data_IF_890652727443
#
_entry.id   IF_890652727443
#
_cell.length_a   1.000
_cell.length_b   1.000
_cell.length_c   1.000
_cell.angle_alpha   90.00
_cell.angle_beta   90.00
_cell.angle_gamma   90.00
#
_symmetry.space_group_name_H-M   'P 1'
#
loop_
_entity.id
_entity.type
_entity.pdbx_description
1 polymer ?
#
# COMPACT_ATOMS: atom_id res chain seq x y z
N UNK A 1 5.69 -17.33 -67.42
CA UNK A 1 6.34 -16.13 -67.36
C UNK A 1 4.89 -15.17 -67.03
N UNK A 2 4.16 -15.04 -65.94
CA UNK A 2 3.41 -13.65 -65.54
C UNK A 2 4.27 -13.62 -63.78
N UNK A 3 5.26 -12.43 -63.73
CA UNK A 3 5.94 -12.04 -62.92
C UNK A 3 4.31 -11.52 -62.10
N UNK A 4 3.97 -11.86 -61.01
CA UNK A 4 2.86 -11.13 -60.22
C UNK A 4 3.57 -9.98 -59.47
N UNK A 5 3.38 -8.86 -59.89
CA UNK A 5 4.42 -7.59 -58.89
C UNK A 5 2.97 -7.36 -58.10
N UNK A 6 3.05 -8.37 -56.91
CA UNK A 6 2.14 -7.90 -55.69
C UNK A 6 3.08 -7.02 -54.98
N UNK A 7 3.17 -5.57 -55.31
CA UNK A 7 3.27 -4.34 -54.15
C UNK A 7 2.09 -4.16 -54.05
N UNK A 8 1.33 -4.99 -53.06
CA UNK A 8 -0.43 -4.58 -53.17
C UNK A 8 -0.12 -4.32 -51.83
N UNK A 9 -0.98 -3.17 -51.41
CA UNK A 9 -1.91 -2.86 -49.61
C UNK A 9 -2.84 -3.70 -49.25
N UNK A 10 -3.07 -4.25 -50.29
CA UNK A 10 -4.26 -5.67 -49.94
C UNK A 10 -3.43 -6.41 -48.72
N UNK A 11 -2.39 -6.90 -48.71
CA UNK A 11 -1.86 -8.03 -47.59
C UNK A 11 -2.11 -7.39 -46.30
N UNK A 12 -1.46 -5.91 -45.91
CA UNK A 12 -1.80 -5.12 -45.13
C UNK A 12 -2.97 -5.00 -44.47
N UNK A 13 -3.98 -4.99 -45.38
CA UNK A 13 -5.19 -4.84 -45.03
C UNK A 13 -5.87 -5.94 -44.50
N UNK A 14 -5.45 -6.69 -44.96
CA UNK A 14 -6.16 -8.44 -45.26
C UNK A 14 -5.46 -8.87 -43.54
N UNK A 15 -4.05 -8.91 -43.13
CA UNK A 15 -4.02 -9.35 -41.86
C UNK A 15 -4.66 -8.01 -40.82
N UNK A 16 -4.76 -6.95 -41.11
CA UNK A 16 -5.63 -6.30 -40.07
C UNK A 16 -7.06 -6.62 -39.76
N UNK A 17 -7.66 -7.42 -41.14
CA UNK A 17 -8.66 -7.89 -40.53
C UNK A 17 -8.60 -8.95 -39.84
N UNK A 18 -7.65 -10.13 -40.28
CA UNK A 18 -7.55 -10.81 -39.00
C UNK A 18 -7.00 -10.51 -37.96
N UNK A 19 -6.38 -9.65 -37.49
CA UNK A 19 -6.25 -9.29 -36.14
C UNK A 19 -6.78 -8.56 -35.54
N UNK A 20 -7.32 -7.45 -35.82
CA UNK A 20 -8.50 -6.49 -35.68
C UNK A 20 -9.10 -7.31 -34.47
N UNK A 21 -10.09 -8.21 -34.61
CA UNK A 21 -10.72 -8.82 -33.72
C UNK A 21 -10.09 -9.96 -32.50
N UNK A 22 -8.88 -10.33 -32.54
CA UNK A 22 -8.40 -10.75 -31.23
C UNK A 22 -7.78 -9.86 -30.22
N UNK A 23 -6.80 -8.68 -31.27
CA UNK A 23 -6.44 -7.09 -30.45
C UNK A 23 -7.43 -6.39 -29.94
N UNK A 24 -8.27 -6.48 -30.41
CA UNK A 24 -9.66 -5.19 -29.56
C UNK A 24 -9.99 -6.17 -28.43
N UNK A 25 -10.54 -8.11 -28.62
CA UNK A 25 -10.95 -8.14 -27.21
C UNK A 25 -9.54 -8.29 -26.35
N UNK A 26 -8.45 -8.37 -26.47
CA UNK A 26 -6.89 -7.88 -25.47
C UNK A 26 -6.86 -7.00 -25.07
N UNK A 27 -7.09 -5.67 -25.52
CA UNK A 27 -7.25 -4.88 -25.07
C UNK A 27 -7.91 -4.10 -24.50
N UNK A 28 -9.53 -5.07 -24.53
CA UNK A 28 -10.73 -4.99 -24.07
C UNK A 28 -10.77 -5.49 -22.83
N UNK A 29 -9.91 -6.61 -22.56
CA UNK A 29 -9.79 -7.63 -21.44
C UNK A 29 -8.91 -6.82 -20.41
N UNK A 30 -7.69 -5.97 -20.51
CA UNK A 30 -6.85 -5.36 -20.28
C UNK A 30 -7.83 -4.32 -19.53
N UNK A 31 -8.43 -3.56 -20.38
CA UNK A 31 -8.85 -2.49 -19.45
C UNK A 31 -9.98 -2.67 -18.68
N UNK A 32 -10.49 -3.53 -18.63
CA UNK A 32 -11.43 -4.01 -17.72
C UNK A 32 -10.75 -4.83 -16.72
N UNK A 33 -9.38 -5.15 -16.64
CA UNK A 33 -9.16 -5.28 -15.81
C UNK A 33 -8.22 -3.99 -15.10
N UNK A 34 -7.92 -3.20 -15.66
CA UNK A 34 -7.46 -1.59 -14.94
C UNK A 34 -8.31 -1.29 -14.48
N UNK A 35 -9.80 -1.08 -14.96
CA UNK A 35 -11.06 -0.89 -14.33
C UNK A 35 -11.44 -1.20 -13.03
N UNK A 36 -11.17 -2.34 -12.83
CA UNK A 36 -11.38 -3.00 -11.20
C UNK A 36 -10.53 -2.28 -10.11
N UNK A 37 -9.22 -1.47 -10.63
CA UNK A 37 -8.49 -0.91 -9.63
C UNK A 37 -9.73 0.39 -9.37
N UNK A 38 -10.08 0.59 -10.24
CA UNK A 38 -11.33 2.27 -9.62
C UNK A 38 -12.14 1.39 -8.05
N UNK A 39 -12.13 -0.37 -7.45
CA UNK A 39 -12.54 -0.18 -6.47
C UNK A 39 -11.94 -0.05 -5.28
N UNK A 40 -10.78 0.79 -5.42
CA UNK A 40 -10.01 1.05 -4.32
C UNK A 40 -10.08 2.22 -4.09
N UNK A 41 -10.25 2.22 -2.55
CA UNK A 41 -10.32 3.71 -1.38
C UNK A 41 -9.27 4.44 -1.64
N UNK A 42 -7.81 4.58 -2.48
CA UNK A 42 -6.87 5.41 -2.64
C UNK A 42 -7.21 5.74 -3.07
N UNK A 43 -6.74 7.03 -3.80
CA UNK A 43 -6.99 8.09 -4.98
C UNK A 43 -6.22 7.53 -5.92
N UNK A 44 -4.86 7.82 -5.31
CA UNK A 44 -3.60 7.34 -6.12
C UNK A 44 -3.88 6.20 -7.45
N UNK A 45 -4.17 4.72 -7.23
CA UNK A 45 -4.54 3.60 -7.48
C UNK A 45 -5.60 4.14 -8.74
N UNK A 46 -6.93 4.46 -8.08
CA UNK A 46 -8.04 4.69 -9.30
C UNK A 46 -7.65 5.83 -9.71
N UNK A 47 -6.92 6.73 -10.11
CA UNK A 47 -6.32 8.00 -11.55
C UNK A 47 -5.37 6.76 -12.28
N UNK A 48 -4.31 5.83 -11.41
CA UNK A 48 -3.68 4.85 -12.09
C UNK A 48 -4.34 4.14 -13.28
N UNK A 49 -5.61 3.21 -12.61
CA UNK A 49 -6.14 2.71 -13.55
C UNK A 49 -7.13 3.26 -14.83
N UNK A 50 -7.54 4.31 -14.19
CA UNK A 50 -8.55 5.43 -15.20
C UNK A 50 -7.67 5.66 -16.12
N UNK A 51 -6.23 6.19 -16.25
CA UNK A 51 -5.79 6.63 -17.42
C UNK A 51 -4.59 5.82 -17.79
N UNK A 52 -4.65 4.09 -17.49
CA UNK A 52 -3.54 3.12 -17.87
C UNK A 52 -4.88 2.59 -19.04
N UNK A 53 -6.04 2.21 -18.56
CA UNK A 53 -7.25 1.49 -19.35
C UNK A 53 -8.03 2.78 -20.25
N UNK A 54 -7.91 4.17 -20.33
CA UNK A 54 -7.65 4.90 -21.28
C UNK A 54 -6.18 4.61 -22.22
N UNK A 55 -5.50 4.79 -21.82
CA UNK A 55 -3.95 4.44 -22.28
C UNK A 55 -3.64 3.07 -23.41
N UNK A 56 -4.36 1.81 -22.80
CA UNK A 56 -4.60 0.79 -23.46
C UNK A 56 -5.49 0.87 -24.43
N UNK A 57 -6.64 1.45 -24.69
CA UNK A 57 -7.33 1.54 -25.61
C UNK A 57 -7.35 2.73 -26.16
N UNK A 58 -6.60 3.44 -26.32
CA UNK A 58 -6.13 4.14 -27.52
C UNK A 58 -4.98 4.18 -27.92
N UNK A 59 -3.92 3.74 -27.00
CA UNK A 59 -2.94 2.89 -28.18
C UNK A 59 -3.00 1.58 -28.94
N UNK A 60 -3.92 0.88 -28.76
CA UNK A 60 -3.93 -0.07 -29.44
C UNK A 60 -4.87 0.76 -30.65
N UNK A 61 -6.05 1.43 -30.65
CA UNK A 61 -6.53 1.86 -31.69
C UNK A 61 -5.55 2.75 -32.50
N UNK A 62 -4.64 3.15 -31.83
CA UNK A 62 -3.32 3.98 -32.90
C UNK A 62 -2.34 2.97 -33.23
N UNK A 63 -2.43 2.37 -32.62
CA UNK A 63 -1.11 1.03 -33.29
C UNK A 63 -2.25 0.26 -34.80
N UNK A 64 -3.24 -0.28 -34.13
CA UNK A 64 -4.45 -0.95 -35.51
C UNK A 64 -4.00 0.22 -36.74
N UNK A 65 -4.45 1.46 -36.21
CA UNK A 65 -4.51 2.69 -37.19
C UNK A 65 -3.25 3.02 -37.94
N UNK A 66 -2.20 2.95 -37.44
CA UNK A 66 -0.79 3.94 -37.80
C UNK A 66 -0.16 2.57 -38.00
N UNK A 67 -0.03 1.59 -37.51
CA UNK A 67 0.89 0.25 -38.26
C UNK A 67 0.67 -0.27 -39.87
N UNK A 68 -0.04 0.00 -40.27
CA UNK A 68 -0.60 -0.44 -42.25
C UNK A 68 -0.08 0.30 -42.54
N UNK A 69 -0.14 1.74 -41.97
CA UNK A 69 0.37 2.90 -42.39
C UNK A 69 1.55 3.15 -43.04
N UNK A 70 2.58 2.71 -41.44
CA UNK A 70 3.85 3.01 -41.31
C UNK A 70 4.42 1.64 -42.31
N UNK A 71 3.42 0.29 -42.28
CA UNK A 71 4.37 -0.95 -42.84
C UNK A 71 4.45 -0.28 -44.54
N UNK A 72 3.38 0.22 -45.19
CA UNK A 72 2.84 0.98 -46.23
C UNK A 72 4.46 1.49 -47.10
N UNK A 73 4.96 2.23 -45.75
CA UNK A 73 5.96 3.17 -46.31
C UNK A 73 7.30 2.95 -45.66
N UNK A 74 7.82 2.11 -44.66
CA UNK A 74 8.41 1.23 -44.70
C UNK A 74 8.52 -0.26 -45.36
N UNK A 75 8.79 -0.29 -46.29
CA UNK A 75 8.85 -2.03 -46.65
C UNK A 75 10.11 -2.81 -46.21
N UNK A 76 10.27 -3.49 -44.80
CA UNK A 76 10.41 -4.20 -44.22
C UNK A 76 10.93 -5.23 -45.16
N UNK A 77 11.83 -5.69 -45.71
CA UNK A 77 12.56 -6.38 -47.22
C UNK A 77 12.96 -7.16 -46.42
N UNK A 78 11.81 -8.44 -45.36
CA UNK A 78 12.24 -10.01 -45.06
C UNK A 78 12.37 -10.72 -46.20
N UNK A 79 13.39 -11.80 -46.42
CA UNK A 79 14.09 -12.33 -47.28
C UNK A 79 12.88 -13.40 -46.96
N UNK A 80 12.49 -13.20 -48.67
CA UNK A 80 10.97 -14.03 -49.40
C UNK A 80 11.30 -15.67 -48.46
N UNK A 81 10.60 -16.10 -47.90
CA UNK A 81 10.37 -17.45 -47.29
C UNK A 81 9.90 -17.94 -48.79
N UNK A 82 10.97 -18.78 -49.69
CA UNK A 82 10.46 -19.66 -50.63
C UNK A 82 9.13 -20.34 -50.49
N UNK A 83 7.75 -19.80 -51.20
CA UNK A 83 6.70 -20.68 -51.36
C UNK A 83 6.61 -21.93 -51.98
N UNK A 84 7.33 -22.36 -52.65
CA UNK A 84 8.12 -23.91 -53.39
C UNK A 84 8.76 -24.34 -52.69
N UNK A 85 8.83 -24.02 -51.20
CA UNK A 85 9.62 -25.38 -50.35
C UNK A 85 8.18 -25.79 -50.00
N UNK A 86 8.37 -27.48 -49.90
CA UNK A 86 7.59 -28.43 -48.97
C UNK A 86 7.93 -27.81 -47.48
N UNK A 87 6.65 -27.93 -46.85
CA UNK A 87 6.79 -27.21 -45.67
C UNK A 87 8.11 -27.85 -44.23
N UNK A 88 8.67 -27.58 -44.31
CA UNK A 88 9.55 -28.71 -43.96
C UNK A 88 11.33 -28.22 -44.26
N UNK A 89 11.92 -27.35 -44.65
CA UNK A 89 13.37 -27.12 -45.11
C UNK A 89 13.91 -25.60 -44.90
N UNK A 90 13.49 -24.81 -44.62
CA UNK A 90 13.46 -23.62 -44.31
C UNK A 90 14.13 -23.13 -42.50
N UNK A 91 14.33 -24.48 -41.72
CA UNK A 91 13.98 -24.56 -40.28
C UNK A 91 14.90 -25.63 -39.63
N UNK A 92 16.13 -25.75 -39.44
CA UNK A 92 16.26 -27.09 -38.90
C UNK A 92 16.17 -27.06 -37.71
N UNK A 93 15.94 -25.89 -36.83
CA UNK A 93 15.09 -25.06 -35.55
C UNK A 93 13.45 -25.62 -35.59
N UNK A 94 12.99 -25.55 -36.92
CA UNK A 94 11.42 -26.27 -36.93
C UNK A 94 11.01 -27.37 -36.19
N UNK A 95 12.47 -28.23 -36.52
CA UNK A 95 12.03 -30.02 -36.38
C UNK A 95 12.44 -30.09 -34.72
N UNK A 96 12.65 -29.25 -34.32
CA UNK A 96 13.09 -29.33 -32.44
C UNK A 96 11.93 -28.56 -32.10
N UNK A 97 11.10 -27.40 -32.52
CA UNK A 97 9.53 -27.01 -31.81
C UNK A 97 8.74 -28.33 -32.49
N UNK A 98 8.57 -28.47 -33.72
CA UNK A 98 7.78 -29.69 -34.13
C UNK A 98 7.71 -30.84 -33.37
N UNK A 99 9.03 -31.28 -32.81
CA UNK A 99 8.84 -32.28 -31.37
C UNK A 99 8.50 -32.00 -30.29
N UNK A 100 8.63 -30.23 -30.08
CA UNK A 100 8.33 -30.06 -28.55
C UNK A 100 6.69 -29.96 -28.78
N UNK A 101 6.36 -29.67 -30.19
CA UNK A 101 4.55 -29.64 -29.77
C UNK A 101 3.91 -30.84 -29.84
N UNK A 102 4.72 -32.02 -30.63
CA UNK A 102 4.14 -33.25 -30.87
C UNK A 102 4.07 -34.16 -29.36
N UNK A 103 5.57 -33.63 -28.59
CA UNK A 103 5.75 -33.96 -27.06
C UNK A 103 4.58 -33.59 -26.22
N UNK A 104 4.21 -31.95 -26.25
CA UNK A 104 3.58 -31.46 -25.86
C UNK A 104 1.96 -32.13 -25.92
N UNK A 105 1.47 -31.91 -26.92
CA UNK A 105 0.12 -32.85 -28.13
C UNK A 105 0.20 -34.13 -26.90
N UNK A 106 1.52 -34.95 -26.77
CA UNK A 106 1.32 -36.31 -26.03
C UNK A 106 1.23 -36.18 -24.75
N UNK A 107 1.77 -35.56 -24.39
CA UNK A 107 1.87 -35.78 -22.86
C UNK A 107 0.62 -34.03 -22.22
N UNK A 108 -0.35 -33.75 -22.69
CA UNK A 108 -1.19 -32.32 -22.49
C UNK A 108 -1.70 -32.74 -21.45
N UNK A 109 -1.96 -34.38 -20.84
CA UNK A 109 -2.78 -34.37 -19.28
C UNK A 109 -1.68 -34.37 -18.28
N UNK A 110 -0.16 -34.54 -18.36
CA UNK A 110 0.39 -34.41 -17.38
C UNK A 110 1.00 -32.75 -17.63
N UNK A 111 1.31 -32.53 -18.71
CA UNK A 111 1.24 -30.74 -18.75
C UNK A 111 0.40 -30.11 -17.61
N UNK A 112 -1.10 -30.33 -18.34
CA UNK A 112 -2.40 -29.80 -16.99
C UNK A 112 -2.14 -30.18 -15.89
N UNK A 113 -1.70 -31.18 -15.48
CA UNK A 113 -1.31 -31.69 -14.34
C UNK A 113 -0.63 -30.93 -12.90
N UNK A 114 0.55 -30.85 -13.79
CA UNK A 114 1.91 -30.08 -13.49
C UNK A 114 1.19 -29.29 -13.29
N UNK A 115 0.98 -28.18 -14.36
CA UNK A 115 0.78 -26.24 -14.00
C UNK A 115 -0.32 -26.23 -13.07
N UNK A 116 -1.40 -27.03 -12.99
CA UNK A 116 -2.67 -27.35 -11.87
C UNK A 116 -2.05 -27.50 -10.42
N UNK A 117 -0.99 -28.78 -10.66
CA UNK A 117 -0.37 -28.72 -9.50
C UNK A 117 0.65 -27.71 -8.87
N UNK A 118 1.05 -26.79 -9.64
CA UNK A 118 2.08 -25.24 -9.12
C UNK A 118 1.21 -24.32 -8.47
N UNK A 119 -0.02 -24.11 -9.47
CA UNK A 119 -1.22 -23.13 -9.05
C UNK A 119 -2.09 -23.46 -7.45
N UNK A 120 -2.14 -25.09 -7.59
CA UNK A 120 -2.42 -25.01 -6.08
C UNK A 120 -1.67 -25.09 -4.96
N UNK A 121 -0.14 -25.06 -5.61
CA UNK A 121 0.78 -25.10 -4.12
C UNK A 121 0.64 -23.43 -4.12
N UNK A 122 1.29 -22.85 -4.76
CA UNK A 122 1.07 -21.54 -5.15
C UNK A 122 -0.07 -21.14 -4.26
N UNK A 123 -1.35 -21.35 -3.88
CA UNK A 123 -2.28 -20.98 -3.77
C UNK A 123 -2.59 -21.00 -1.79
N UNK A 124 -1.08 -22.13 -1.86
CA UNK A 124 -1.24 -22.44 0.14
C UNK A 124 0.13 -21.77 0.30
N UNK A 125 1.00 -20.42 -0.56
CA UNK A 125 1.66 -19.37 -0.15
C UNK A 125 0.79 -18.21 0.46
N UNK A 126 -0.54 -18.08 -0.19
CA UNK A 126 -1.33 -16.85 -0.19
C UNK A 126 -0.84 -16.04 1.15
N UNK A 127 -1.65 -17.22 2.53
CA UNK A 127 -1.91 -16.84 3.72
C UNK A 127 -0.93 -16.49 4.34
N UNK A 128 0.70 -16.79 3.81
CA UNK A 128 2.33 -16.07 4.34
C UNK A 128 2.62 -14.80 3.97
N UNK A 129 1.55 -14.49 3.02
CA UNK A 129 1.56 -12.56 2.34
C UNK A 129 1.31 -11.62 3.20
N UNK A 130 2.71 -11.36 3.98
CA UNK A 130 2.49 -10.18 4.95
C UNK A 130 2.56 -8.54 4.11
N UNK A 131 1.65 -7.83 4.42
CA UNK A 131 1.11 -6.65 3.97
C UNK A 131 1.48 -5.61 4.44
N UNK A 132 3.39 -5.04 4.33
CA UNK A 132 3.84 -4.26 4.74
C UNK A 132 3.69 -3.09 3.95
N UNK A 133 3.01 -2.05 4.46
CA UNK A 133 2.75 -0.84 4.13
C UNK A 133 3.48 0.03 4.91
N UNK A 134 4.62 -0.12 5.00
CA UNK A 134 5.59 0.55 6.02
C UNK A 134 6.34 1.71 5.02
N UNK A 135 5.78 2.61 5.11
CA UNK A 135 6.42 3.75 4.35
C UNK A 135 7.67 3.95 4.61
N UNK A 136 8.08 3.84 5.51
CA UNK A 136 9.36 3.49 6.08
C UNK A 136 10.22 2.36 5.44
N UNK A 137 9.90 1.78 5.34
CA UNK A 137 10.39 0.05 4.60
C UNK A 137 11.01 -0.16 3.38
N UNK A 138 10.46 1.09 2.50
CA UNK A 138 10.46 1.35 1.40
C UNK A 138 11.80 2.22 0.57
N UNK A 139 11.72 2.93 2.02
CA UNK A 139 13.18 2.75 1.71
C UNK A 139 14.94 1.83 1.96
N UNK A 140 15.43 2.09 1.09
CA UNK A 140 16.44 1.29 0.75
C UNK A 140 17.50 1.24 2.86
N UNK A 141 17.66 0.12 3.42
CA UNK A 141 18.36 0.46 4.51
C UNK A 141 19.81 0.80 4.28
N UNK A 142 20.22 1.09 3.50
CA UNK A 142 21.55 1.70 3.05
C UNK A 142 21.38 3.74 2.47
N UNK A 143 20.24 3.79 2.61
CA UNK A 143 19.80 5.33 2.52
C UNK A 143 20.63 6.17 4.07
N UNK A 144 21.04 7.54 3.95
CA UNK A 144 21.32 7.92 4.99
C UNK A 144 20.59 8.47 5.99
N UNK A 145 18.98 8.29 5.32
CA UNK A 145 17.66 8.86 6.00
C UNK A 145 17.40 7.77 7.65
N UNK A 146 17.59 6.44 6.46
CA UNK A 146 16.98 5.19 7.36
C UNK A 146 18.05 5.02 8.23
N UNK A 147 19.24 5.29 8.10
CA UNK A 147 20.44 5.50 9.50
C UNK A 147 20.73 6.51 10.67
N UNK A 148 20.04 7.92 9.71
CA UNK A 148 19.89 9.15 10.67
C UNK A 148 18.85 8.88 11.72
N UNK A 149 17.77 7.95 10.81
CA UNK A 149 16.57 7.93 11.84
C UNK A 149 16.63 6.81 12.83
N UNK A 150 17.06 5.53 12.59
CA UNK A 150 17.18 4.32 13.61
C UNK A 150 18.09 5.32 14.72
N UNK A 151 19.22 6.09 14.58
CA UNK A 151 20.39 6.50 15.37
C UNK A 151 19.57 7.54 16.25
N UNK A 152 18.60 8.14 15.52
CA UNK A 152 17.88 9.23 16.78
C UNK A 152 17.19 8.68 17.77
N UNK A 153 15.89 7.43 16.63
CA UNK A 153 15.37 6.71 17.86
C UNK A 153 15.92 5.98 18.88
N UNK A 154 17.12 5.41 18.65
CA UNK A 154 17.76 4.24 19.59
C UNK A 154 18.91 5.79 20.52
N UNK A 155 18.81 6.77 20.55
CA UNK A 155 19.63 7.67 21.17
C UNK A 155 19.26 8.71 21.96
N UNK A 156 17.97 9.41 21.02
CA UNK A 156 17.30 10.61 21.44
C UNK A 156 16.10 10.19 21.57
N UNK A 157 15.34 9.74 21.35
CA UNK A 157 13.81 9.73 21.10
C UNK A 157 12.91 9.01 20.25
N UNK A 158 11.87 8.11 20.19
CA UNK A 158 10.85 7.62 19.57
C UNK A 158 10.38 8.73 18.73
N UNK A 159 10.04 8.09 17.38
CA UNK A 159 9.97 9.34 16.83
C UNK A 159 8.38 9.24 16.37
N UNK A 160 7.73 8.20 16.16
CA UNK A 160 6.33 7.75 15.81
C UNK A 160 5.60 8.48 17.54
N UNK A 161 4.69 9.49 17.35
CA UNK A 161 3.77 9.84 18.30
C UNK A 161 2.41 8.83 18.02
N UNK A 162 1.57 8.67 19.07
CA UNK A 162 -0.14 8.06 18.82
C UNK A 162 -0.52 9.27 19.86
N UNK A 163 -1.38 10.18 19.22
CA UNK A 163 -2.17 10.60 20.00
C UNK A 163 -3.73 9.97 20.36
N UNK A 164 -4.26 10.19 22.26
CA UNK A 164 -5.49 9.10 22.43
C UNK A 164 -6.04 10.42 22.77
N UNK A 165 -7.42 10.46 21.99
CA UNK A 165 -8.01 11.53 22.24
C UNK A 165 -9.42 10.72 23.16
N UNK A 166 -9.71 11.44 24.62
CA UNK A 166 -10.77 10.93 25.44
C UNK A 166 -11.18 12.08 25.59
N UNK A 167 -13.06 11.99 25.38
CA UNK A 167 -14.07 12.48 25.47
C UNK A 167 -14.77 12.47 26.76
N UNK A 168 -15.44 13.20 27.17
CA UNK A 168 -16.64 13.60 28.18
C UNK A 168 -18.07 14.47 27.62
N UNK A 169 -18.73 13.54 27.51
CA UNK A 169 -19.66 14.09 27.39
C UNK A 169 -20.49 15.04 28.24
N UNK A 170 -21.65 15.67 27.84
CA UNK A 170 -22.13 16.87 28.99
C UNK A 170 -22.56 16.76 29.86
N UNK A 171 -22.91 15.60 29.92
CA UNK A 171 -24.19 14.82 30.89
C UNK A 171 -23.06 13.91 31.94
N UNK A 172 -21.97 14.08 31.78
CA UNK A 172 -21.29 13.68 32.81
C UNK A 172 -20.54 14.25 33.64
N UNK A 173 -21.38 13.40 35.01
CA UNK A 173 -21.79 14.38 36.71
C UNK A 173 -20.21 14.35 36.74
N UNK A 174 -18.70 13.65 36.57
CA UNK A 174 -17.48 13.94 36.89
C UNK A 174 -17.14 15.09 37.10
N UNK A 175 -16.95 15.27 38.27
CA UNK A 175 -16.25 16.76 38.86
C UNK A 175 -14.41 16.86 37.87
N UNK A 176 -14.23 17.68 37.26
CA UNK A 176 -12.87 18.42 37.04
C UNK A 176 -11.85 17.37 37.60
N UNK A 177 -11.50 17.61 38.92
CA UNK A 177 -10.72 16.51 39.66
C UNK A 177 -10.91 15.02 39.66
N UNK A 178 -11.97 14.68 39.25
CA UNK A 178 -11.89 12.99 38.84
C UNK A 178 -11.74 13.07 37.32
N UNK A 179 -12.44 13.91 36.57
CA UNK A 179 -11.86 13.37 34.85
C UNK A 179 -10.18 13.45 34.75
N UNK A 180 -8.86 14.69 35.71
CA UNK A 180 -8.17 14.52 36.20
C UNK A 180 -7.34 13.20 36.45
N UNK A 181 -8.54 11.87 37.25
CA UNK A 181 -7.46 11.29 38.06
C UNK A 181 -7.80 9.83 36.58
N UNK A 182 -9.28 10.02 36.05
CA UNK A 182 -9.71 9.01 34.89
C UNK A 182 -8.68 8.87 34.08
N UNK A 183 -8.07 9.71 33.40
CA UNK A 183 -6.69 10.57 32.28
C UNK A 183 -5.18 10.03 33.08
N UNK A 184 -4.98 10.20 34.67
CA UNK A 184 -3.90 9.72 35.34
C UNK A 184 -4.24 8.06 35.44
N UNK A 185 -4.83 7.60 35.06
CA UNK A 185 -5.58 6.18 35.51
C UNK A 185 -5.49 5.22 33.56
N UNK A 186 -6.08 5.91 33.25
CA UNK A 186 -5.68 5.85 31.52
C UNK A 186 -3.90 5.88 30.91
N UNK A 187 -3.08 6.78 31.82
CA UNK A 187 -1.87 6.88 31.47
C UNK A 187 -1.15 6.18 31.88
N UNK A 188 -1.62 5.49 32.99
CA UNK A 188 -0.72 4.42 33.74
C UNK A 188 -1.20 3.17 33.27
N UNK A 189 -2.40 2.96 32.84
CA UNK A 189 -2.53 1.90 32.10
C UNK A 189 -2.05 1.52 30.89
N UNK A 190 -1.16 2.83 29.60
CA UNK A 190 -1.03 3.09 28.45
C UNK A 190 0.21 2.76 28.44
N UNK A 191 0.62 2.81 29.93
CA UNK A 191 1.90 2.69 29.96
C UNK A 191 2.87 1.39 30.71
N UNK A 192 2.23 1.03 30.72
CA UNK A 192 2.31 -1.09 31.44
C UNK A 192 2.47 -1.61 30.13
N UNK A 193 1.84 -0.99 28.89
CA UNK A 193 1.71 -1.40 27.19
C UNK A 193 3.18 -1.87 27.09
N UNK A 194 4.19 -3.06 26.72
CA UNK A 194 5.34 -3.04 26.71
C UNK A 194 5.77 -2.40 25.40
N UNK A 195 5.10 -2.17 24.32
CA UNK A 195 5.16 -1.03 22.87
C UNK A 195 5.15 0.28 23.02
N UNK A 196 4.78 0.68 24.04
CA UNK A 196 5.13 2.04 24.60
C UNK A 196 6.19 2.41 25.40
N UNK A 197 6.90 3.43 24.79
CA UNK A 197 8.15 3.77 25.56
C UNK A 197 7.81 5.62 26.15
N UNK A 198 7.14 5.99 25.96
CA UNK A 198 6.56 6.63 27.01
C UNK A 198 5.00 7.22 26.72
N UNK A 199 4.14 7.58 28.18
CA UNK A 199 2.89 8.52 27.51
C UNK A 199 3.18 10.34 28.54
N UNK A 200 2.62 10.95 27.67
CA UNK A 200 2.55 12.44 28.75
C UNK A 200 1.27 12.36 28.03
N UNK A 201 0.58 13.16 29.66
CA UNK A 201 -0.64 13.24 29.67
C UNK A 201 -1.00 14.62 30.80
N UNK A 202 -2.07 15.49 30.30
CA UNK A 202 -2.19 16.46 31.12
C UNK A 202 -2.21 16.01 32.69
N UNK A 203 -2.56 15.40 33.17
CA UNK A 203 -2.46 14.83 34.44
C UNK A 203 -0.74 14.59 34.53
N UNK A 204 -0.19 15.54 34.15
CA UNK A 204 2.11 15.04 34.70
C UNK A 204 2.27 16.74 34.76
N UNK A 205 1.06 17.67 34.27
CA UNK A 205 1.79 18.99 34.69
C UNK A 205 0.70 19.37 36.31
N UNK A 206 0.15 18.75 36.30
CA UNK A 206 -1.00 19.05 37.50
C UNK A 206 -0.25 18.18 39.09
N UNK A 207 -0.17 19.23 39.87
CA UNK A 207 0.29 18.18 41.20
C UNK A 207 -0.57 17.45 41.40
N UNK A 208 0.10 16.52 42.52
CA UNK A 208 -0.68 15.07 42.95
C UNK A 208 -1.95 15.55 44.15
N UNK A 209 -2.94 15.68 44.15
CA UNK A 209 -4.31 15.31 44.68
C UNK A 209 -3.34 15.43 46.46
N UNK A 210 -3.84 16.37 47.38
CA UNK A 210 -3.47 16.25 48.72
C UNK A 210 -3.90 15.56 49.49
N UNK A 211 -3.62 14.41 49.61
CA UNK A 211 -3.88 13.22 50.44
C UNK A 211 -4.17 13.37 52.36
N UNK A 212 -4.78 13.43 52.89
CA UNK A 212 -5.50 13.63 54.21
C UNK A 212 -6.73 13.78 54.54
N UNK A 213 -7.20 13.43 56.12
CA UNK A 213 -8.57 14.03 56.84
C UNK A 213 -7.87 15.09 57.47
N UNK A 214 -7.31 16.08 57.93
CA UNK A 214 -6.91 17.11 58.52
C UNK A 214 -7.63 18.35 57.75
N UNK A 215 -7.97 19.14 58.93
CA UNK A 215 -8.68 20.72 58.41
C UNK A 215 -7.58 21.58 57.22
N UNK A 216 -6.64 21.25 57.74
CA UNK A 216 -5.48 21.48 56.68
C UNK A 216 -5.52 21.07 55.61
N UNK A 217 -5.75 19.81 55.60
CA UNK A 217 -6.21 19.41 54.09
C UNK A 217 -7.15 19.70 53.26
N UNK A 218 -8.40 20.05 53.98
CA UNK A 218 -9.53 20.72 53.71
C UNK A 218 -9.14 22.03 52.37
N UNK A 219 -8.45 23.08 53.31
CA UNK A 219 -7.77 24.28 52.83
C UNK A 219 -6.58 24.01 51.52
N UNK A 220 -6.03 22.59 51.41
CA UNK A 220 -5.34 22.68 50.61
C UNK A 220 -5.90 21.92 49.21
N UNK A 221 -6.89 21.02 49.41
CA UNK A 221 -8.23 20.99 48.25
C UNK A 221 -8.76 22.51 47.50
N UNK A 222 -8.95 22.85 48.28
CA UNK A 222 -10.00 24.43 47.90
C UNK A 222 -8.66 24.96 46.84
N UNK A 223 -7.39 24.88 47.77
CA UNK A 223 -6.52 25.48 47.00
C UNK A 223 -6.03 25.05 45.54
N UNK A 224 -5.99 23.15 45.72
CA UNK A 224 -5.81 22.71 44.39
C UNK A 224 -6.82 22.78 43.11
N UNK A 225 -7.91 22.94 43.66
CA UNK A 225 -9.08 23.55 42.86
C UNK A 225 -9.56 24.75 42.44
N UNK A 226 -8.92 25.12 42.55
CA UNK A 226 -8.94 26.91 42.06
C UNK A 226 -7.80 27.00 41.44
N UNK A 227 -6.58 26.46 41.86
CA UNK A 227 -5.71 26.46 40.93
C UNK A 227 -5.11 25.40 39.57
N UNK A 228 -6.31 24.14 39.59
CA UNK A 228 -6.95 23.16 38.44
C UNK A 228 -7.95 24.27 37.64
N UNK A 229 -8.35 24.98 38.25
CA UNK A 229 -9.31 26.12 37.47
C UNK A 229 -8.28 26.96 36.73
N UNK A 230 -7.57 27.72 37.26
CA UNK A 230 -6.50 28.80 36.39
C UNK A 230 -5.73 27.82 35.22
N UNK A 231 -5.11 26.41 35.40
CA UNK A 231 -4.39 25.60 34.62
C UNK A 231 -5.25 25.04 33.62
N UNK A 232 -6.86 24.99 33.40
CA UNK A 232 -7.65 24.57 32.54
C UNK A 232 -7.38 25.78 31.16
N UNK A 233 -7.19 26.75 31.47
CA UNK A 233 -6.77 27.90 30.34
C UNK A 233 -5.56 27.32 29.27
N UNK A 234 -4.45 27.50 30.15
CA UNK A 234 -3.05 26.91 29.96
C UNK A 234 -3.20 25.45 29.14
N UNK A 235 -4.24 24.52 29.35
CA UNK A 235 -4.51 23.28 28.74
C UNK A 235 -5.53 23.67 27.78
N UNK A 236 -6.17 24.70 27.57
CA UNK A 236 -6.90 25.00 26.20
C UNK A 236 -5.77 25.44 25.34
N UNK A 237 -4.66 26.63 25.84
CA UNK A 237 -3.96 27.21 24.91
C UNK A 237 -2.65 25.79 24.17
N UNK A 238 -2.42 24.92 24.95
CA UNK A 238 -1.49 24.07 24.72
C UNK A 238 -2.49 23.03 24.01
N UNK A 239 -3.94 23.00 23.40
CA UNK A 239 -4.45 21.83 23.07
C UNK A 239 -4.44 20.81 23.35
N UNK A 240 -4.31 20.63 25.00
CA UNK A 240 -4.55 19.47 25.69
C UNK A 240 -6.03 19.15 25.95
N UNK A 241 -6.99 20.24 26.02
CA UNK A 241 -7.97 20.33 26.23
C UNK A 241 -9.10 21.21 25.35
N UNK A 242 -9.47 20.62 24.31
CA UNK A 242 -11.05 21.25 23.42
C UNK A 242 -12.01 20.81 24.32
N UNK A 243 -13.11 21.87 24.27
CA UNK A 243 -14.81 22.60 24.07
C UNK A 243 -15.30 22.50 23.16
N UNK A 244 -16.14 21.61 22.60
CA UNK A 244 -16.48 21.95 21.37
C UNK A 244 -18.19 20.96 21.79
N UNK A 245 -19.20 22.38 21.66
CA UNK A 245 -20.89 21.44 21.69
C UNK A 245 -20.77 20.88 23.06
N UNK A 246 -20.13 21.56 24.24
CA UNK A 246 -20.30 21.23 25.59
C UNK A 246 -19.69 19.84 25.96
N UNK A 247 -19.43 19.50 24.80
CA UNK A 247 -18.35 18.35 25.50
C UNK A 247 -16.64 18.72 25.66
N UNK A 248 -15.59 17.82 26.59
CA UNK A 248 -14.91 17.89 26.82
C UNK A 248 -13.81 16.62 26.04
N UNK A 249 -12.56 17.49 25.27
CA UNK A 249 -11.75 16.63 24.60
C UNK A 249 -10.20 16.70 25.33
N UNK A 250 -10.30 15.41 25.81
CA UNK A 250 -8.38 15.34 26.39
C UNK A 250 -7.43 14.21 25.67
N UNK A 251 -6.57 15.15 25.14
CA UNK A 251 -5.45 15.02 24.50
C UNK A 251 -4.69 13.82 25.67
N UNK A 252 -4.27 12.67 25.08
CA UNK A 252 -3.01 12.08 26.24
C UNK A 252 -1.89 11.55 24.77
N UNK A 253 -0.48 12.16 24.79
CA UNK A 253 0.53 11.70 23.76
C UNK A 253 1.47 10.48 24.17
N UNK A 254 1.17 9.70 23.37
CA UNK A 254 2.17 8.38 23.64
C UNK A 254 2.96 8.39 22.49
N UNK A 255 4.16 8.02 22.77
CA UNK A 255 5.12 7.59 22.25
C UNK A 255 5.80 6.23 21.81
N UNK A 256 5.49 5.90 21.37
CA UNK A 256 5.55 4.24 20.42
C UNK A 256 7.09 4.18 19.68
N UNK A 257 7.91 3.29 19.66
CA UNK A 257 8.67 2.94 18.73
C UNK A 257 8.17 3.11 16.57
N UNK A 258 9.18 4.06 16.13
CA UNK A 258 8.48 3.92 14.85
C UNK A 258 9.27 2.35 13.48
N UNK A 259 9.90 1.80 14.53
CA UNK A 259 10.49 0.74 14.10
C UNK A 259 9.96 -0.87 14.80
N UNK A 260 9.35 -1.83 13.82
CA UNK A 260 9.98 -2.76 14.87
C UNK A 260 11.36 -3.05 15.28
N UNK A 261 11.10 -3.63 16.90
CA UNK A 261 12.31 -4.63 17.28
C UNK A 261 12.05 -5.48 16.88
N UNK A 262 12.70 -5.62 15.13
CA UNK A 262 12.95 -7.18 14.87
C UNK A 262 14.40 -7.59 14.91
N UNK A 263 14.37 -7.89 16.41
CA UNK A 263 15.36 -8.99 16.81
C UNK A 263 16.75 -8.96 16.93
N UNK A 264 17.27 -8.94 18.18
CA UNK A 264 18.77 -9.12 18.71
C UNK A 264 18.27 -10.37 18.59
N UNK A 265 18.08 -11.27 17.72
CA UNK A 265 18.21 -12.48 17.37
C UNK A 265 19.56 -12.75 16.26
N UNK A 266 19.94 -12.09 15.32
CA UNK A 266 21.02 -12.46 14.43
C UNK A 266 22.40 -11.37 15.31
N UNK A 267 22.43 -11.41 16.55
CA UNK A 267 23.61 -11.05 17.33
C UNK A 267 24.57 -11.91 17.84
N UNK A 268 23.70 -13.49 18.24
CA UNK A 268 24.68 -14.34 18.90
C UNK A 268 24.49 -15.78 17.80
N UNK A 269 25.56 -15.62 17.06
CA UNK A 269 26.13 -16.72 16.22
C UNK A 269 27.84 -16.37 15.88
#
# INVERSE_FOLDING_TARGET
MRIHDSRHPATAVEILRVAWWPCTLSALTTAIGLIALLSSSTAPVRQFGIYSAIGVLFGTGLILLTLPGFLERCPFVFPRLSQNTSPGECFDRDRRIEKLVDCLKRWRWAVFTVFAGIMSFSLLGLPRLDTSLNIGSTFSPQTKIFQDTQWIESNVRSLSQIEVSIQFRQECELTSSQRLLVLAKCQSALQEIAEVSRVFSPSDFVPSEPSGRSVGATIRRSLYRNKLAQMRRDFVEMNYLSQQGGSEWWRISVMVPSLPRSNRLFDVA
#
